data_IF_238856327994
#
_entry.id   IF_238856327994
#
_cell.length_a   1.000
_cell.length_b   1.000
_cell.length_c   1.000
_cell.angle_alpha   90.00
_cell.angle_beta   90.00
_cell.angle_gamma   90.00
#
_symmetry.space_group_name_H-M   'P 1'
#
loop_
_entity.id
_entity.type
_entity.pdbx_description
1 polymer ?
#
# COMPACT_ATOMS: atom_id res chain seq x y z
N UNK A 1 10.47 4.07 11.37
CA UNK A 1 9.07 3.80 11.91
C UNK A 1 7.76 4.04 11.15
N UNK A 2 6.70 2.67 10.92
CA UNK A 2 5.97 2.62 10.60
C UNK A 2 5.15 4.13 10.78
N UNK A 3 4.18 4.83 9.53
CA UNK A 3 3.23 5.73 9.93
C UNK A 3 2.24 5.00 10.13
N UNK A 4 0.99 5.31 11.22
CA UNK A 4 0.38 4.99 12.36
C UNK A 4 -0.94 4.86 11.17
N UNK A 5 -1.59 5.94 10.80
CA UNK A 5 -2.36 6.25 9.43
C UNK A 5 -2.23 5.22 8.45
N UNK A 6 -1.06 5.20 7.62
CA UNK A 6 -0.83 3.74 6.59
C UNK A 6 -1.50 2.76 7.67
N UNK A 7 -0.83 2.38 8.52
CA UNK A 7 -1.04 1.03 9.01
C UNK A 7 -2.39 0.91 9.39
N UNK A 8 -3.19 2.01 9.71
CA UNK A 8 -5.17 1.79 9.52
C UNK A 8 -5.23 2.06 8.29
N UNK A 9 -5.07 2.41 8.10
CA UNK A 9 -5.26 2.43 6.26
C UNK A 9 -5.01 0.80 5.45
N UNK A 10 -3.99 0.18 5.66
CA UNK A 10 -3.96 -1.34 5.70
C UNK A 10 -4.81 -2.27 5.97
N UNK A 11 -5.19 -1.63 7.53
CA UNK A 11 -5.89 -2.11 8.14
C UNK A 11 -7.64 -2.46 7.60
N UNK A 12 -7.66 -1.50 7.25
CA UNK A 12 -8.93 -1.20 6.85
C UNK A 12 -9.27 -2.27 5.29
N UNK A 13 -8.46 -2.07 4.65
CA UNK A 13 -8.71 -3.35 3.20
C UNK A 13 -8.70 -4.41 3.26
N UNK A 14 -9.45 -5.04 2.38
CA UNK A 14 -9.93 -6.67 2.59
C UNK A 14 -8.81 -7.62 2.39
N UNK A 15 -8.17 -8.28 3.11
CA UNK A 15 -7.33 -9.62 2.49
C UNK A 15 -6.06 -8.75 2.86
N UNK A 16 -5.79 -8.01 3.09
CA UNK A 16 -4.50 -7.15 2.95
C UNK A 16 -4.14 -7.71 4.48
N UNK A 17 -2.64 -7.64 4.48
CA UNK A 17 -1.92 -7.88 5.99
C UNK A 17 -0.98 -6.83 6.63
N UNK A 18 -2.06 -6.20 7.69
CA UNK A 18 -0.91 -4.87 8.64
C UNK A 18 0.46 -5.34 8.99
N UNK A 19 0.38 -6.71 9.40
CA UNK A 19 1.52 -7.02 10.15
C UNK A 19 2.71 -7.32 8.82
N UNK A 20 2.51 -7.44 7.53
CA UNK A 20 3.29 -7.32 6.61
C UNK A 20 3.82 -6.11 5.53
N UNK A 21 2.77 -4.82 6.90
CA UNK A 21 4.15 -3.45 6.37
C UNK A 21 5.41 -3.15 6.72
N UNK A 22 5.87 -3.05 5.62
CA UNK A 22 7.15 -2.29 5.86
C UNK A 22 7.47 -1.37 5.08
N UNK A 23 7.70 0.09 5.69
CA UNK A 23 7.86 1.44 5.42
C UNK A 23 9.58 1.52 4.92
N UNK A 24 10.47 1.86 4.26
CA UNK A 24 11.22 2.30 4.22
C UNK A 24 12.01 3.50 4.46
N UNK A 25 13.29 4.09 4.81
CA UNK A 25 13.63 5.17 5.15
C UNK A 25 13.38 6.59 3.92
N UNK A 26 13.22 5.79 2.75
CA UNK A 26 12.88 6.55 1.30
C UNK A 26 11.18 7.00 1.48
N UNK A 27 10.48 6.76 2.47
CA UNK A 27 9.01 6.90 2.06
C UNK A 27 8.07 5.46 1.41
N UNK A 28 8.76 5.02 0.48
CA UNK A 28 8.41 3.29 0.00
C UNK A 28 8.51 2.49 0.80
N UNK A 29 7.52 1.72 0.60
CA UNK A 29 7.53 0.30 1.53
C UNK A 29 6.44 -0.66 0.59
N UNK A 30 6.07 -1.76 1.37
CA UNK A 30 5.40 -2.75 0.07
C UNK A 30 4.36 -3.20 1.83
N UNK A 31 3.30 -4.23 1.11
CA UNK A 31 2.33 -5.01 1.98
C UNK A 31 1.63 -5.64 0.97
N UNK A 32 1.36 -7.54 1.72
CA UNK A 32 0.94 -8.19 1.47
C UNK A 32 -0.44 -8.45 1.50
N UNK A 33 -1.07 -8.80 0.31
CA UNK A 33 -2.67 -9.21 0.24
C UNK A 33 -2.50 -10.77 0.14
N UNK A 34 -3.59 -11.48 1.18
CA UNK A 34 -3.42 -12.92 1.19
C UNK A 34 -4.91 -13.05 0.49
N UNK A 35 -4.74 -12.67 -0.84
CA UNK A 35 -5.83 -12.37 -1.99
C UNK A 35 -5.12 -12.53 -3.43
N UNK A 36 -5.85 -13.01 -4.36
CA UNK A 36 -5.11 -13.35 -6.01
C UNK A 36 -5.23 -11.02 -6.20
N UNK A 37 -4.07 -11.31 -7.89
CA UNK A 37 -4.61 -10.44 -7.96
C UNK A 37 -5.77 -9.49 -8.67
N UNK A 38 -6.45 -10.71 -9.22
CA UNK A 38 -7.28 -10.55 -9.90
C UNK A 38 -9.03 -9.75 -8.68
N UNK A 39 -8.85 -10.24 -7.62
CA UNK A 39 -9.92 -10.38 -6.51
C UNK A 39 -9.29 -9.15 -5.67
N UNK A 40 -8.38 -8.28 -5.71
CA UNK A 40 -7.78 -6.71 -5.51
C UNK A 40 -8.91 -5.65 -5.82
N UNK A 41 -9.62 -5.28 -5.29
CA UNK A 41 -9.94 -3.70 -5.55
C UNK A 41 -8.90 -2.27 -5.48
N UNK A 42 -8.03 -2.76 -6.75
CA UNK A 42 -7.83 -1.43 -6.74
C UNK A 42 -7.73 -0.20 -6.84
N UNK A 43 -8.76 0.32 -7.23
CA UNK A 43 -9.40 1.73 -7.30
C UNK A 43 -9.49 1.77 -5.22
N UNK A 44 -10.06 0.73 -4.37
CA UNK A 44 -10.12 1.29 -3.01
C UNK A 44 -8.72 1.16 -2.15
N UNK A 45 -7.75 0.28 -2.83
CA UNK A 45 -6.40 0.90 -2.72
C UNK A 45 -5.66 1.66 -2.79
N UNK A 46 -5.58 2.06 -4.16
CA UNK A 46 -5.19 3.97 -4.43
C UNK A 46 -6.13 4.71 -3.31
N UNK A 47 -7.45 4.94 -3.43
CA UNK A 47 -8.11 5.73 -2.52
C UNK A 47 -7.14 5.57 -0.81
N UNK A 48 -7.25 4.42 -0.67
CA UNK A 48 -6.62 4.52 1.03
C UNK A 48 -5.09 4.87 1.19
N UNK A 49 -4.72 4.76 0.15
CA UNK A 49 -3.06 4.91 0.20
C UNK A 49 -2.90 6.16 -0.23
N UNK A 50 -3.97 7.04 -0.93
CA UNK A 50 -4.04 8.63 -1.39
C UNK A 50 -4.04 9.47 0.08
N UNK A 51 -5.51 8.68 0.63
CA UNK A 51 -5.73 9.62 2.14
C UNK A 51 -4.43 10.08 3.11
N UNK A 52 -3.46 8.57 2.87
CA UNK A 52 -2.52 8.67 4.01
C UNK A 52 -1.49 9.60 3.20
N UNK A 53 -1.27 9.76 2.05
CA UNK A 53 0.09 10.49 1.25
C UNK A 53 1.08 9.98 0.65
N UNK A 54 0.23 8.10 -0.01
CA UNK A 54 0.90 7.27 -0.71
C UNK A 54 0.05 6.96 -1.51
N UNK A 55 0.67 6.63 -2.89
CA UNK A 55 0.46 6.35 -4.23
C UNK A 55 1.08 4.78 -4.04
N UNK A 56 0.44 3.79 -5.14
CA UNK A 56 0.92 2.45 -5.37
C UNK A 56 1.79 2.43 -6.73
N UNK A 57 2.80 1.95 -6.07
CA UNK A 57 4.15 1.60 -7.26
C UNK A 57 4.15 0.42 -7.53
N UNK A 58 2.86 -0.34 -8.22
CA UNK A 58 3.22 -1.72 -8.41
C UNK A 58 3.49 -2.72 -7.58
N UNK A 59 2.62 -3.81 -8.41
CA UNK A 59 2.62 -5.01 -7.45
C UNK A 59 3.83 -5.91 -7.93
N UNK A 60 3.78 -7.16 -7.13
CA UNK A 60 4.55 -8.10 -7.47
C UNK A 60 3.63 -9.36 -7.00
N UNK A 61 3.40 -10.42 -8.44
CA UNK A 61 2.73 -11.87 -7.85
C UNK A 61 3.69 -12.75 -6.71
N UNK A 62 2.79 -13.10 -5.77
CA UNK A 62 3.73 -14.01 -4.97
C UNK A 62 3.09 -15.32 -4.91
N UNK A 63 3.44 -16.36 -4.87
CA UNK A 63 2.91 -17.51 -4.71
C UNK A 63 1.69 -17.89 -3.41
N UNK A 64 0.64 -17.73 -4.31
CA UNK A 64 -0.59 -17.59 -2.91
C UNK A 64 -0.99 -16.04 -2.53
N UNK A 65 -0.41 -15.18 -2.67
CA UNK A 65 -0.52 -13.98 -1.91
C UNK A 65 -0.04 -12.90 -3.33
N UNK A 66 -0.60 -11.11 -2.58
CA UNK A 66 -0.26 -10.54 -4.61
C UNK A 66 1.01 -8.99 -2.92
N UNK A 67 2.05 -8.95 -3.69
CA UNK A 67 2.89 -7.67 -2.67
C UNK A 67 2.48 -6.45 -3.66
N UNK A 68 1.76 -5.46 -3.06
CA UNK A 68 1.64 -4.70 -3.26
C UNK A 68 2.48 -3.26 -2.82
N UNK A 69 3.23 -2.74 -3.36
CA UNK A 69 4.42 -1.58 -3.25
C UNK A 69 3.68 -0.03 -3.67
N UNK A 70 4.13 0.56 -2.74
CA UNK A 70 3.89 1.97 -2.45
C UNK A 70 4.76 3.22 -2.55
N UNK A 71 5.12 4.24 -2.88
CA UNK A 71 5.98 5.27 -2.80
C UNK A 71 4.89 6.38 -2.03
N UNK A 72 5.90 7.48 -1.42
CA UNK A 72 5.07 8.81 -0.88
C UNK A 72 4.58 9.76 -2.32
N UNK A 73 3.63 10.31 -2.04
CA UNK A 73 3.19 11.02 -3.58
C UNK A 73 3.91 11.89 -3.45
N UNK A 74 4.54 12.32 -4.51
CA UNK A 74 5.44 13.85 -4.37
C UNK A 74 4.23 15.14 -4.91
N UNK A 75 4.08 15.29 -3.38
CA UNK A 75 3.40 16.80 -3.44
C UNK A 75 4.59 17.71 -4.66
N UNK A 76 3.62 17.66 -5.59
CA UNK A 76 3.80 18.83 -6.74
C UNK A 76 3.73 19.83 -6.36
N UNK A 77 4.84 20.48 -5.82
CA UNK A 77 5.09 21.85 -5.29
C UNK A 77 4.63 23.02 -6.50
N UNK A 78 3.39 23.03 -6.30
CA UNK A 78 2.88 24.50 -7.15
C UNK A 78 3.21 25.67 -7.49
N UNK A 79 4.35 25.86 -8.13
CA UNK A 79 4.83 27.09 -8.25
C UNK A 79 3.77 28.43 -8.20
#
# INVERSE_FOLDING_TARGET
>A
MTDDDLREAVESLPDADPDSLVQLDSGRGHFVFNADADDQDVDEIDDVLEDTGYERDGHLPVPGMVQQNFRPIEEEDGE
#
